data_IF_928254255188
#
_entry.id   IF_928254255188
#
_cell.length_a   1.000
_cell.length_b   1.000
_cell.length_c   1.000
_cell.angle_alpha   90.00
_cell.angle_beta   90.00
_cell.angle_gamma   90.00
#
_symmetry.space_group_name_H-M   'P 1'
#
loop_
_entity.id
_entity.type
_entity.pdbx_description
1 polymer ?
#
# COMPACT_ATOMS: atom_id res chain seq x y z
N UNK A 1 -4.14 -16.75 -7.03
CA UNK A 1 -3.89 -15.73 -5.80
C UNK A 1 -5.23 -14.94 -5.80
N UNK A 2 -5.75 -14.90 -4.42
CA UNK A 2 -6.82 -14.45 -3.78
C UNK A 2 -6.56 -12.72 -3.44
N UNK A 3 -7.93 -12.17 -3.37
CA UNK A 3 -7.86 -10.87 -2.73
C UNK A 3 -7.52 -10.84 -1.33
N UNK A 4 -7.62 -11.63 -0.94
CA UNK A 4 -7.37 -11.74 0.70
C UNK A 4 -5.56 -12.12 1.23
N UNK A 5 -4.83 -12.59 0.16
CA UNK A 5 -3.72 -12.99 -0.21
C UNK A 5 -3.06 -11.81 -0.61
N UNK A 6 -3.54 -11.17 -1.07
CA UNK A 6 -2.82 -9.28 -2.01
C UNK A 6 -3.20 -8.76 -0.47
N UNK A 7 -4.24 -8.68 -0.07
CA UNK A 7 -4.60 -7.61 1.54
C UNK A 7 -3.42 -8.00 2.63
N UNK A 8 -3.58 -9.64 2.84
CA UNK A 8 -2.58 -9.74 3.99
C UNK A 8 -0.97 -9.21 3.63
N UNK A 9 -0.63 -8.86 2.28
CA UNK A 9 0.45 -8.57 1.41
C UNK A 9 0.81 -7.55 2.13
N UNK A 10 0.14 -6.09 1.64
CA UNK A 10 -0.34 -4.86 1.94
C UNK A 10 -0.47 -4.34 3.00
N UNK A 11 -1.23 -4.89 3.94
CA UNK A 11 -1.04 -4.29 5.04
C UNK A 11 0.05 -4.23 5.97
N UNK A 12 1.10 -5.20 6.00
CA UNK A 12 2.27 -5.08 6.88
C UNK A 12 3.49 -3.94 6.03
N UNK A 13 3.36 -3.84 4.83
CA UNK A 13 3.89 -2.48 4.13
C UNK A 13 3.15 -1.46 5.04
N UNK A 14 2.13 -0.68 4.59
CA UNK A 14 1.31 -0.24 5.11
C UNK A 14 1.47 0.28 6.88
N UNK A 15 1.53 -0.94 7.41
CA UNK A 15 1.42 -0.39 8.90
C UNK A 15 3.30 -0.35 8.96
N UNK A 16 4.47 -0.61 8.29
CA UNK A 16 5.65 -0.39 8.16
C UNK A 16 5.76 1.46 7.69
N UNK A 17 4.92 1.42 6.47
CA UNK A 17 5.38 3.21 6.41
C UNK A 17 4.26 4.08 7.47
N UNK A 18 3.51 3.94 7.30
CA UNK A 18 2.81 4.37 8.97
C UNK A 18 3.61 4.75 10.25
N UNK A 19 4.55 3.82 10.70
CA UNK A 19 5.47 3.73 11.55
C UNK A 19 6.68 3.83 11.25
N UNK A 20 7.35 4.36 10.36
CA UNK A 20 8.09 5.03 9.59
C UNK A 20 8.29 6.40 9.91
N UNK A 21 6.62 6.64 9.22
CA UNK A 21 6.52 8.24 8.62
C UNK A 21 5.92 9.10 9.98
N UNK A 22 5.56 8.00 11.44
CA UNK A 22 5.41 8.54 12.84
C UNK A 22 6.32 8.93 13.46
N UNK A 23 7.62 8.62 12.82
CA UNK A 23 9.24 8.37 13.92
C UNK A 23 9.65 9.53 13.37
N UNK A 24 9.53 10.40 14.33
CA UNK A 24 10.35 11.91 13.76
C UNK A 24 11.27 12.01 13.92
N UNK A 25 12.41 10.80 14.20
CA UNK A 25 13.77 10.81 14.46
C UNK A 25 14.21 10.35 12.78
N UNK A 26 14.34 11.13 11.76
CA UNK A 26 15.29 10.71 10.31
C UNK A 26 16.24 10.46 10.37
N UNK A 27 17.12 9.36 10.17
CA UNK A 27 18.20 9.15 9.99
C UNK A 27 18.28 8.65 8.30
N UNK A 28 18.88 9.53 7.62
CA UNK A 28 18.97 9.48 6.10
C UNK A 28 19.12 7.84 5.44
N UNK A 29 19.55 6.81 6.14
CA UNK A 29 19.00 5.67 5.88
C UNK A 29 17.45 4.83 6.24
N UNK A 30 17.20 5.62 6.80
CA UNK A 30 15.38 5.57 7.08
C UNK A 30 14.80 6.44 6.20
N UNK A 31 15.21 7.16 5.14
CA UNK A 31 14.44 7.52 4.20
C UNK A 31 14.56 6.78 3.37
N UNK A 32 15.77 6.42 2.80
CA UNK A 32 15.94 5.41 1.38
C UNK A 32 14.70 4.03 1.95
N UNK A 33 14.88 3.56 3.15
CA UNK A 33 13.86 2.59 3.65
C UNK A 33 12.89 2.70 3.41
N UNK A 34 12.10 4.15 3.86
CA UNK A 34 11.17 4.51 3.53
C UNK A 34 10.71 4.78 2.13
N UNK A 35 11.33 5.17 1.15
CA UNK A 35 10.98 5.29 -0.43
C UNK A 35 10.77 3.75 -0.90
N UNK A 36 11.98 2.90 -0.15
CA UNK A 36 11.44 1.71 -1.27
C UNK A 36 10.64 1.01 -0.89
N UNK A 37 9.99 1.17 0.54
CA UNK A 37 8.57 0.37 1.00
C UNK A 37 7.65 1.21 0.57
N UNK A 38 7.40 2.11 -0.02
CA UNK A 38 6.74 3.17 -0.76
C UNK A 38 6.51 2.56 -2.00
N UNK A 39 7.73 2.57 -2.55
CA UNK A 39 7.79 2.26 -3.95
C UNK A 39 7.46 0.49 -4.23
N UNK A 40 7.51 -0.24 -3.03
CA UNK A 40 6.91 -1.57 -2.99
C UNK A 40 5.48 -1.61 -2.97
N UNK A 41 4.94 -0.89 -2.12
CA UNK A 41 3.97 -0.82 -1.47
C UNK A 41 2.60 -0.08 -2.99
N UNK A 42 3.18 1.07 -3.78
CA UNK A 42 2.69 1.23 -4.94
C UNK A 42 2.92 0.12 -6.38
N UNK A 43 3.83 -0.54 -6.35
CA UNK A 43 3.46 -1.46 -7.30
C UNK A 43 2.61 -2.81 -6.83
N UNK A 44 2.29 -2.76 -5.33
CA UNK A 44 1.51 -4.09 -5.19
C UNK A 44 0.21 -3.27 -5.06
N UNK A 45 -0.44 -2.11 -4.92
CA UNK A 45 -1.53 -1.53 -5.31
C UNK A 45 -1.78 -1.35 -6.81
N UNK A 46 -1.16 -0.77 -7.65
CA UNK A 46 -0.90 -1.04 -8.82
C UNK A 46 -1.17 -2.36 -9.80
N UNK A 47 -0.95 -3.50 -9.20
CA UNK A 47 -1.07 -4.88 -9.67
C UNK A 47 -2.17 -5.41 -8.91
N UNK A 48 -2.58 -5.15 -7.56
CA UNK A 48 -3.37 -5.83 -7.16
C UNK A 48 -5.26 -4.82 -7.91
N UNK A 49 -4.51 -3.39 -8.22
CA UNK A 49 -6.00 -2.95 -9.20
C UNK A 49 -5.87 -3.61 -10.59
N UNK A 50 -4.86 -3.58 -11.06
CA UNK A 50 -5.06 -4.91 -12.56
C UNK A 50 -5.62 -5.85 -12.35
N UNK A 51 -5.32 -6.47 -11.68
CA UNK A 51 -5.87 -8.40 -10.92
C UNK A 51 -7.38 -7.75 -10.87
N UNK A 52 -8.11 -6.73 -10.04
CA UNK A 52 -9.16 -6.55 -9.83
C UNK A 52 -10.51 -5.95 -11.09
N UNK A 53 -9.46 -5.33 -11.93
CA UNK A 53 -10.20 -4.25 -13.32
C UNK A 53 -10.41 -3.03 -12.28
N UNK A 54 -9.75 -2.93 -11.31
CA UNK A 54 -9.83 -1.67 -10.58
C UNK A 54 -9.22 -0.31 -11.59
N UNK A 55 -9.98 0.64 -11.77
CA UNK A 55 -9.22 1.53 -12.49
C UNK A 55 -8.15 2.46 -11.38
N UNK A 56 -7.13 2.40 -11.78
CA UNK A 56 -5.56 2.69 -11.21
C UNK A 56 -5.42 4.60 -11.80
N UNK A 57 -5.07 5.03 -11.03
CA UNK A 57 -4.37 6.47 -11.65
C UNK A 57 -3.37 6.23 -12.14
N UNK A 58 -2.58 7.28 -13.14
CA UNK A 58 -1.69 6.88 -14.41
C UNK A 58 -0.08 6.86 -13.32
N UNK A 59 0.28 5.75 -13.25
CA UNK A 59 1.77 5.86 -12.30
C UNK A 59 2.77 6.71 -12.76
N UNK A 60 3.28 7.56 -12.64
CA UNK A 60 4.22 8.77 -12.52
C UNK A 60 5.49 8.23 -12.54
N UNK A 61 6.13 7.99 -13.86
CA UNK A 61 7.15 7.15 -14.50
C UNK A 61 8.61 8.46 -13.82
N UNK A 62 8.47 9.55 -13.65
CA UNK A 62 9.79 10.76 -13.77
C UNK A 62 9.87 10.90 -12.33
N UNK A 63 8.67 10.68 -11.11
CA UNK A 63 8.76 11.04 -9.89
C UNK A 63 9.75 9.68 -8.96
N UNK A 64 9.97 10.09 -7.37
CA UNK A 64 10.76 9.02 -6.52
C UNK A 64 10.02 7.95 -6.44
N UNK A 65 8.06 8.52 -6.66
CA UNK A 65 7.47 7.78 -6.14
C UNK A 65 6.54 7.40 -7.47
N UNK A 66 5.55 6.13 -7.20
CA UNK A 66 5.05 5.56 -8.55
C UNK A 66 3.26 6.52 -8.28
N UNK A 67 2.88 6.62 -7.30
CA UNK A 67 1.59 7.37 -6.82
C UNK A 67 2.04 8.69 -6.31
N UNK A 68 0.91 9.49 -6.37
CA UNK A 68 1.46 10.50 -5.32
C UNK A 68 0.22 9.78 -3.83
N UNK A 69 0.54 10.79 -2.76
CA UNK A 69 -0.01 10.31 -1.82
C UNK A 69 -1.98 10.55 -1.95
N UNK A 70 -2.16 11.61 -2.72
CA UNK A 70 -3.72 11.52 -2.89
C UNK A 70 -3.99 10.43 -3.92
N UNK A 71 -3.16 9.78 -4.71
CA UNK A 71 -3.43 9.35 -6.11
C UNK A 71 -3.36 7.47 -5.60
N UNK A 72 -2.75 7.49 -4.76
CA UNK A 72 -2.28 6.32 -3.69
C UNK A 72 -3.91 6.12 -2.70
N UNK A 73 -4.21 7.17 -1.94
CA UNK A 73 -5.15 6.92 -0.90
C UNK A 73 -7.04 6.60 -2.20
N UNK A 74 -7.25 7.11 -3.15
CA UNK A 74 -7.98 7.29 -3.84
C UNK A 74 -7.95 6.11 -4.42
N UNK A 75 -6.82 5.71 -4.67
CA UNK A 75 -6.42 3.93 -5.20
C UNK A 75 -6.73 2.65 -4.11
N UNK A 76 -6.32 2.94 -2.91
CA UNK A 76 -6.73 2.36 -2.07
C UNK A 76 -8.32 1.97 -1.39
N UNK A 77 -9.04 3.54 -1.28
CA UNK A 77 -10.41 3.33 -1.24
C UNK A 77 -11.36 2.22 -2.44
N UNK A 78 -11.02 2.88 -3.54
CA UNK A 78 -11.25 1.83 -4.63
C UNK A 78 -11.15 0.82 -4.72
N UNK A 79 -9.62 0.23 -3.97
CA UNK A 79 -9.35 -1.34 -3.63
C UNK A 79 -10.65 -2.22 -2.48
N UNK A 80 -11.06 -1.15 -1.72
CA UNK A 80 -11.74 -1.64 -0.25
C UNK A 80 -13.02 -1.64 -1.14
N UNK A 81 -13.24 -0.75 -2.01
CA UNK A 81 -14.72 -1.05 -2.61
C UNK A 81 -15.10 -2.23 -3.11
N UNK A 82 -14.26 -2.93 -3.47
CA UNK A 82 -13.97 -4.49 -4.39
C UNK A 82 -13.65 -5.28 -3.37
N UNK A 83 -13.61 -5.58 -2.43
CA UNK A 83 -13.63 -5.91 -0.78
C UNK A 83 -11.89 -6.47 -0.86
N UNK A 84 -10.85 -5.19 -1.46
CA UNK A 84 -9.11 -5.52 -0.97
C UNK A 84 -9.49 -4.15 0.17
N UNK A 85 -9.75 -4.31 1.58
CA UNK A 85 -9.22 -3.34 2.42
C UNK A 85 -7.70 -3.55 2.95
N UNK A 86 -6.91 -2.85 2.71
CA UNK A 86 -5.49 -2.48 3.38
C UNK A 86 -5.32 -1.84 4.43
N UNK A 87 -6.58 -1.13 5.23
CA UNK A 87 -6.39 -0.09 6.57
C UNK A 87 -7.48 -1.72 7.14
N UNK A 88 -7.96 -2.55 6.84
CA UNK A 88 -8.66 -3.27 7.75
C UNK A 88 -7.35 -3.77 8.45
N UNK A 89 -8.03 -3.50 9.95
CA UNK A 89 -7.16 -4.24 11.32
C UNK A 89 -6.62 -5.87 10.38
N UNK A 90 -5.60 -6.53 10.49
CA UNK A 90 -5.61 -7.67 10.58
C UNK A 90 -6.19 -8.44 11.48
N UNK A 91 -7.72 -8.81 11.20
CA UNK A 91 -8.44 -9.15 12.25
C UNK A 91 -8.36 -10.69 12.53
N UNK A 92 -8.05 -10.27 14.08
CA UNK A 92 -7.94 -11.72 14.41
C UNK A 92 -8.73 -12.76 14.33
N UNK A 93 -8.32 -13.86 12.90
CA UNK A 93 -9.22 -15.29 12.49
C UNK A 93 -8.46 -15.76 13.27
N UNK A 94 -8.91 -15.44 14.59
CA UNK A 94 -8.69 -16.75 15.76
C UNK A 94 -9.62 -17.61 15.64
N UNK A 95 -9.62 -18.97 15.22
CA UNK A 95 -10.15 -20.02 15.57
C UNK A 95 -10.90 -19.98 16.71
N UNK A 96 -12.47 -20.24 16.58
CA UNK A 96 -13.65 -21.28 16.86
C UNK A 96 -14.42 -21.39 16.16
#
# INVERSE_FOLDING_TARGET
MTIESVAAQLRPLRARIDAQQANTHTWPTKEEELAADVDRYDRRLLKAAAMLGVNAPAARRREQFLLSDADRAQLEHRLAEVGLDVHAKADESSHH
#
